data_IF_733661565268
#
_entry.id   IF_733661565268
#
_cell.length_a   1.000
_cell.length_b   1.000
_cell.length_c   1.000
_cell.angle_alpha   90.00
_cell.angle_beta   90.00
_cell.angle_gamma   90.00
#
_symmetry.space_group_name_H-M   'P 1'
#
loop_
_entity.id
_entity.type
_entity.pdbx_description
1 polymer ?
#
# COMPACT_ATOMS: atom_id res chain seq x y z
N UNK A 1 -31.43 -17.73 3.75
CA UNK A 1 -29.64 -16.74 3.11
C UNK A 1 -30.72 -16.88 1.83
N UNK A 2 -30.29 -15.63 1.48
CA UNK A 2 -30.90 -15.34 0.08
C UNK A 2 -29.45 -15.43 -1.29
N UNK A 3 -30.06 -16.03 -2.36
CA UNK A 3 -29.53 -16.53 -3.75
C UNK A 3 -27.91 -15.33 -3.61
N UNK A 4 -28.63 -13.47 -3.86
CA UNK A 4 -27.65 -13.43 -4.42
C UNK A 4 -26.54 -13.41 -2.57
N UNK A 5 -26.85 -13.46 -1.21
CA UNK A 5 -25.48 -13.70 -0.72
C UNK A 5 -24.76 -14.69 -0.83
N UNK A 6 -25.32 -15.48 -1.09
CA UNK A 6 -25.03 -17.28 -1.48
C UNK A 6 -23.83 -16.48 -2.59
N UNK A 7 -24.19 -16.44 -3.22
CA UNK A 7 -23.41 -15.49 -4.75
C UNK A 7 -21.97 -15.09 -3.89
N UNK A 8 -21.93 -14.09 -3.10
CA UNK A 8 -21.14 -13.09 -2.26
C UNK A 8 -20.30 -13.90 -1.72
N UNK A 9 -20.79 -15.13 -1.08
CA UNK A 9 -19.70 -16.04 0.05
C UNK A 9 -18.87 -16.20 -1.55
N UNK A 10 -19.18 -16.67 -2.68
CA UNK A 10 -18.48 -17.32 -3.35
C UNK A 10 -16.88 -16.38 -3.94
N UNK A 11 -17.25 -15.50 -4.04
CA UNK A 11 -16.59 -14.01 -3.67
C UNK A 11 -16.91 -12.50 -4.43
N UNK A 12 -15.93 -12.07 -4.91
CA UNK A 12 -17.05 -10.61 -5.01
C UNK A 12 -17.72 -10.74 -6.81
N UNK A 13 -18.67 -9.79 -6.61
CA UNK A 13 -19.66 -9.29 -8.06
C UNK A 13 -19.63 -8.40 -8.28
N UNK A 14 -20.43 -7.63 -9.33
CA UNK A 14 -20.36 -6.52 -9.89
C UNK A 14 -21.87 -6.33 -10.40
N UNK A 15 -22.99 -6.95 -10.02
CA UNK A 15 -24.20 -7.19 -10.47
C UNK A 15 -24.99 -7.76 -9.26
N UNK A 16 -25.00 -7.22 -8.26
CA UNK A 16 -25.85 -7.65 -6.53
C UNK A 16 -27.03 -6.96 -6.63
N UNK A 17 -28.03 -7.88 -6.86
CA UNK A 17 -29.20 -6.94 -6.66
C UNK A 17 -29.78 -6.49 -5.23
N UNK A 18 -29.16 -5.91 -4.28
CA UNK A 18 -28.95 -5.32 -2.85
C UNK A 18 -30.56 -5.37 -2.19
N UNK A 19 -31.18 -4.79 -3.18
CA UNK A 19 -33.23 -5.19 -3.04
C UNK A 19 -33.55 -6.86 -2.60
N UNK A 20 -33.00 -7.54 -2.84
CA UNK A 20 -33.19 -8.72 -3.04
C UNK A 20 -32.26 -9.73 -1.65
N UNK A 21 -31.61 -9.22 -0.76
CA UNK A 21 -31.19 -9.50 0.04
C UNK A 21 -31.91 -9.03 1.48
N UNK A 22 -31.91 -9.78 2.68
CA UNK A 22 -32.56 -9.21 3.86
C UNK A 22 -32.00 -8.43 4.63
N UNK A 23 -32.24 -7.85 5.70
CA UNK A 23 -31.37 -6.49 6.50
C UNK A 23 -30.27 -7.26 6.97
N UNK A 24 -30.20 -8.30 7.32
CA UNK A 24 -28.65 -8.82 8.22
C UNK A 24 -27.95 -8.84 7.05
N UNK A 25 -28.00 -9.48 5.82
CA UNK A 25 -26.71 -10.00 4.83
C UNK A 25 -27.02 -8.77 4.29
N UNK A 26 -27.32 -7.45 4.18
CA UNK A 26 -27.28 -5.86 3.48
C UNK A 26 -26.41 -5.04 4.54
N UNK A 27 -26.42 -5.54 5.81
CA UNK A 27 -25.41 -5.36 6.48
C UNK A 27 -23.85 -5.85 6.52
N UNK A 28 -23.73 -6.92 6.12
CA UNK A 28 -22.37 -7.40 5.70
C UNK A 28 -21.93 -6.99 4.65
N UNK A 29 -22.29 -6.29 3.59
CA UNK A 29 -22.37 -6.16 2.02
C UNK A 29 -21.21 -4.89 2.24
N UNK A 30 -20.02 -5.04 1.73
CA UNK A 30 -19.52 -4.07 1.60
C UNK A 30 -19.37 -3.69 0.22
N UNK A 31 -18.91 -2.60 -0.40
CA UNK A 31 -19.21 -2.36 -1.95
C UNK A 31 -17.81 -1.17 -2.22
N UNK A 32 -17.08 -1.36 -3.44
CA UNK A 32 -16.18 -0.49 -3.88
C UNK A 32 -16.98 0.66 -5.12
N UNK A 33 -17.15 1.68 -4.57
CA UNK A 33 -18.10 2.57 -5.65
C UNK A 33 -17.41 3.69 -5.77
N UNK A 34 -17.19 4.26 -6.86
CA UNK A 34 -16.62 5.60 -6.59
C UNK A 34 -17.62 6.46 -7.28
N UNK A 35 -17.99 7.61 -6.40
CA UNK A 35 -18.94 8.35 -6.08
C UNK A 35 -18.09 9.67 -6.96
N UNK A 36 -18.72 10.09 -8.47
CA UNK A 36 -18.05 11.41 -8.75
C UNK A 36 -18.23 12.36 -8.13
N UNK A 37 -17.44 13.04 -7.75
CA UNK A 37 -17.45 14.33 -6.95
C UNK A 37 -16.57 15.44 -7.59
N UNK A 38 -17.69 16.55 -7.63
CA UNK A 38 -17.58 17.63 -9.03
C UNK A 38 -15.69 18.24 -9.01
N UNK A 39 -15.44 18.12 -7.59
CA UNK A 39 -14.06 18.69 -7.37
C UNK A 39 -12.63 18.41 -7.78
N UNK A 40 -12.59 16.91 -7.84
CA UNK A 40 -11.65 16.38 -8.39
C UNK A 40 -11.33 16.40 -9.97
N UNK A 41 -9.82 16.79 -10.17
CA UNK A 41 -9.33 17.40 -11.53
C UNK A 41 -8.93 16.11 -12.12
N UNK A 42 -8.57 15.10 -11.91
CA UNK A 42 -7.81 13.86 -11.95
C UNK A 42 -8.86 12.97 -11.76
N UNK A 43 -9.40 12.37 -13.42
CA UNK A 43 -10.92 11.68 -13.02
C UNK A 43 -10.86 11.33 -14.79
N UNK A 44 -11.34 10.10 -15.43
CA UNK A 44 -11.53 9.63 -16.63
C UNK A 44 -12.72 10.99 -16.84
N UNK A 45 -12.68 11.26 -18.13
CA UNK A 45 -13.47 12.43 -18.96
C UNK A 45 -14.53 11.54 -19.26
N UNK A 46 -15.01 10.55 -19.21
CA UNK A 46 -15.77 9.78 -20.03
C UNK A 46 -16.21 8.48 -19.31
N UNK A 47 -17.37 7.99 -18.44
CA UNK A 47 -17.82 6.84 -17.93
C UNK A 47 -17.51 6.89 -16.32
N UNK A 48 -19.04 5.77 -16.40
CA UNK A 48 -18.72 5.35 -14.60
C UNK A 48 -18.49 4.46 -14.21
N UNK A 49 -17.26 4.23 -13.11
CA UNK A 49 -16.64 2.89 -12.79
C UNK A 49 -17.98 2.04 -12.31
N UNK A 50 -17.48 0.64 -12.83
CA UNK A 50 -18.47 -0.58 -12.51
C UNK A 50 -18.30 -0.70 -10.93
N UNK A 51 -19.43 -0.81 -9.99
CA UNK A 51 -19.25 -1.12 -8.78
C UNK A 51 -18.94 -2.54 -8.16
N UNK A 52 -18.22 -2.59 -7.43
CA UNK A 52 -17.93 -4.18 -7.11
C UNK A 52 -18.58 -4.88 -5.68
N UNK A 53 -19.37 -5.56 -5.59
CA UNK A 53 -20.20 -5.95 -3.57
C UNK A 53 -19.27 -6.90 -3.57
N UNK A 54 -18.55 -7.09 -2.08
CA UNK A 54 -17.80 -7.95 -1.58
C UNK A 54 -17.85 -8.45 -0.20
N UNK A 55 -17.85 -9.24 0.39
CA UNK A 55 -18.07 -9.52 2.06
C UNK A 55 -16.72 -9.10 2.22
N UNK A 56 -16.38 -9.03 4.16
CA UNK A 56 -15.29 -8.75 4.89
C UNK A 56 -14.00 -9.69 4.77
N UNK A 57 -13.13 -9.91 4.23
CA UNK A 57 -12.37 -10.66 4.11
C UNK A 57 -11.58 -11.18 2.66
N UNK A 58 -13.11 -10.49 1.29
CA UNK A 58 -12.42 -10.16 0.02
C UNK A 58 -11.57 -9.10 -0.56
N UNK A 59 -10.97 -8.28 0.26
CA UNK A 59 -10.85 -7.16 0.00
C UNK A 59 -9.59 -6.64 -0.98
N UNK A 60 -8.96 -8.45 -1.29
CA UNK A 60 -7.76 -8.46 -2.21
C UNK A 60 -8.60 -8.79 -3.64
N UNK A 61 -9.54 -9.68 -3.56
CA UNK A 61 -10.40 -9.95 -4.57
C UNK A 61 -11.24 -9.28 -5.22
N UNK A 62 -11.51 -8.73 -4.40
CA UNK A 62 -12.73 -7.31 -4.86
C UNK A 62 -11.89 -6.25 -5.49
N UNK A 63 -10.90 -6.14 -5.34
CA UNK A 63 -9.97 -4.93 -5.99
C UNK A 63 -9.11 -5.55 -7.06
N UNK A 64 -9.10 -6.72 -7.24
CA UNK A 64 -8.82 -7.61 -8.64
C UNK A 64 -9.78 -7.38 -9.41
N UNK A 65 -10.63 -7.60 -9.39
CA UNK A 65 -12.07 -7.72 -9.98
C UNK A 65 -12.44 -6.44 -10.55
N UNK A 66 -12.33 -5.35 -9.86
CA UNK A 66 -12.26 -3.82 -9.79
C UNK A 66 -11.59 -3.20 -10.63
N UNK A 67 -10.62 -3.88 -10.83
CA UNK A 67 -9.15 -3.19 -12.17
C UNK A 67 -9.37 -4.04 -13.23
N UNK A 68 -9.85 -5.34 -13.25
CA UNK A 68 -10.46 -6.04 -14.15
C UNK A 68 -11.52 -5.23 -15.03
N UNK A 69 -12.50 -4.96 -14.40
CA UNK A 69 -14.12 -4.34 -15.05
C UNK A 69 -13.45 -2.82 -15.41
N UNK A 70 -12.69 -1.99 -14.92
CA UNK A 70 -12.70 -1.10 -15.26
C UNK A 70 -11.13 -0.53 -15.62
N UNK A 71 -10.23 -1.47 -15.87
CA UNK A 71 -9.08 -1.02 -16.65
C UNK A 71 -9.01 -0.24 -17.36
N UNK A 72 -9.68 -0.08 -18.44
CA UNK A 72 -9.72 1.60 -19.07
C UNK A 72 -9.85 2.57 -18.66
N UNK A 73 -10.30 3.06 -17.19
CA UNK A 73 -10.76 3.81 -17.23
C UNK A 73 -9.86 4.28 -16.11
N UNK A 74 -9.01 3.11 -15.41
CA UNK A 74 -7.99 3.44 -13.93
C UNK A 74 -6.75 3.67 -15.06
N UNK A 75 -6.24 3.09 -16.61
CA UNK A 75 -4.82 3.44 -16.91
C UNK A 75 -4.89 5.15 -17.61
N UNK A 76 -6.13 5.61 -17.46
CA UNK A 76 -6.47 7.09 -17.96
C UNK A 76 -6.06 8.05 -16.68
N UNK A 77 -5.78 7.20 -15.40
CA UNK A 77 -5.71 8.24 -14.31
C UNK A 77 -4.38 7.93 -13.75
N UNK A 78 -3.69 9.22 -13.71
CA UNK A 78 -1.94 10.05 -13.12
C UNK A 78 -2.09 9.58 -11.52
N UNK A 79 -1.40 8.42 -11.40
CA UNK A 79 -1.25 7.68 -10.07
C UNK A 79 -0.54 8.48 -9.58
N UNK A 80 0.40 9.46 -9.98
CA UNK A 80 1.66 10.08 -9.38
C UNK A 80 1.00 11.07 -8.65
N UNK A 81 -0.73 11.98 -8.84
CA UNK A 81 -0.90 12.71 -8.38
C UNK A 81 -2.09 12.26 -7.37
N UNK A 82 -2.53 13.16 -6.60
CA UNK A 82 -3.94 12.90 -5.65
C UNK A 82 -4.94 12.32 -6.95
N UNK A 83 -6.11 11.00 -6.69
CA UNK A 83 -6.85 11.14 -7.84
C UNK A 83 -8.51 10.58 -6.65
N UNK A 84 -9.13 10.38 -8.11
CA UNK A 84 -10.33 10.54 -7.33
C UNK A 84 -10.69 9.00 -6.34
N UNK A 85 -9.85 8.23 -6.67
CA UNK A 85 -9.71 6.93 -6.27
C UNK A 85 -9.52 7.12 -4.47
N UNK A 86 -8.54 8.13 -4.74
CA UNK A 86 -7.55 7.90 -3.14
C UNK A 86 -8.98 8.62 -1.97
N UNK A 87 -9.43 9.58 -2.68
CA UNK A 87 -10.88 10.22 -2.11
C UNK A 87 -11.96 9.44 -2.06
N UNK A 88 -12.24 8.38 -3.01
CA UNK A 88 -13.62 7.50 -2.74
C UNK A 88 -13.64 6.61 -1.81
N UNK A 89 -12.49 5.76 -1.93
CA UNK A 89 -11.96 4.32 -1.46
C UNK A 89 -11.28 4.68 -0.03
N UNK A 90 -11.74 3.20 0.66
CA UNK A 90 -10.97 2.96 2.10
C UNK A 90 -8.99 2.57 1.29
N UNK A 91 -8.06 3.19 2.19
CA UNK A 91 -6.53 3.07 1.73
C UNK A 91 -6.72 1.51 1.16
N UNK A 92 -6.80 0.33 2.32
CA UNK A 92 -6.57 -0.76 1.94
C UNK A 92 -6.92 -1.03 0.62
N UNK A 93 -8.57 -0.70 0.36
CA UNK A 93 -8.90 -1.20 -1.26
C UNK A 93 -8.04 -0.33 -2.14
N UNK A 94 -7.74 1.12 -2.40
CA UNK A 94 -6.74 1.37 -2.90
C UNK A 94 -5.16 0.76 -2.92
N UNK A 95 -5.08 0.92 -2.34
CA UNK A 95 -3.57 -0.17 -1.79
C UNK A 95 -3.62 -1.53 -3.09
N UNK A 96 -5.03 -2.09 -2.80
CA UNK A 96 -5.07 -3.26 -3.53
C UNK A 96 -4.93 -3.05 -5.13
N UNK A 97 -5.95 -2.23 -5.26
CA UNK A 97 -5.76 -1.30 -6.91
C UNK A 97 -4.57 -1.20 -7.43
N UNK A 98 -3.99 -0.69 -7.07
CA UNK A 98 -2.36 -0.04 -7.47
C UNK A 98 -1.45 -0.77 -6.99
N UNK A 99 -1.83 -2.01 -6.98
CA UNK A 99 -1.21 -3.47 -6.75
C UNK A 99 -1.48 -4.50 -7.80
N UNK A 100 -2.84 -4.40 -8.30
CA UNK A 100 -3.37 -4.86 -9.76
C UNK A 100 -3.20 -4.14 -10.99
N UNK A 101 -2.81 -3.14 -10.57
CA UNK A 101 -2.53 -2.58 -11.79
C UNK A 101 -0.72 -2.28 -12.06
N UNK A 102 -0.26 -2.58 -11.41
CA UNK A 102 1.20 -2.61 -11.09
C UNK A 102 2.04 -1.07 -10.67
N UNK A 103 1.05 -0.36 -10.20
CA UNK A 103 1.44 1.10 -9.62
C UNK A 103 2.16 0.81 -8.34
N UNK A 104 2.21 -0.56 -7.52
CA UNK A 104 2.98 -0.69 -6.45
C UNK A 104 4.37 -2.05 -6.67
N UNK A 105 4.60 -2.48 -6.33
CA UNK A 105 5.72 -3.69 -5.74
C UNK A 105 5.36 -3.61 -4.32
N UNK A 106 4.91 -5.13 -3.24
CA UNK A 106 5.29 -4.94 -2.37
C UNK A 106 6.02 -6.46 -1.99
N UNK A 107 6.78 -6.33 -0.95
CA UNK A 107 7.61 -7.38 -0.59
C UNK A 107 7.40 -7.79 1.28
N UNK A 108 6.46 -8.91 1.51
CA UNK A 108 6.55 -9.03 3.10
C UNK A 108 8.15 -9.64 3.18
N UNK A 109 8.39 -8.93 4.63
CA UNK A 109 9.87 -9.61 5.51
C UNK A 109 9.39 -9.84 6.60
N UNK A 110 10.25 -10.33 7.59
CA UNK A 110 10.00 -11.04 8.73
C UNK A 110 9.23 -10.09 9.57
N UNK A 111 9.97 -8.61 9.92
CA UNK A 111 9.47 -7.64 10.98
C UNK A 111 9.11 -6.20 10.04
N UNK A 112 9.78 -6.30 8.44
CA UNK A 112 8.95 -5.18 7.64
C UNK A 112 8.22 -5.39 6.33
N UNK A 113 7.51 -4.61 5.97
CA UNK A 113 7.20 -4.47 4.54
C UNK A 113 7.58 -3.71 3.82
N UNK A 114 8.29 -3.91 2.68
CA UNK A 114 8.72 -2.84 1.69
C UNK A 114 7.72 -2.75 0.31
N UNK A 115 7.76 -1.47 0.31
CA UNK A 115 6.80 -1.35 -0.63
C UNK A 115 7.45 0.00 -1.91
N UNK A 116 7.47 -0.21 -3.36
CA UNK A 116 7.88 0.45 -4.15
C UNK A 116 6.63 0.97 -4.75
N UNK A 117 6.49 2.28 -5.10
CA UNK A 117 5.92 3.02 -5.87
C UNK A 117 6.39 2.99 -7.49
N UNK A 118 5.56 2.89 -8.52
CA UNK A 118 6.08 3.80 -10.52
C UNK A 118 6.96 5.17 -9.85
N UNK A 119 6.33 5.82 -8.90
CA UNK A 119 7.12 7.46 -8.79
C UNK A 119 7.80 7.59 -8.40
N UNK A 120 8.72 6.77 -7.66
CA UNK A 120 9.91 6.26 -7.04
C UNK A 120 10.19 6.16 -5.74
N UNK A 121 9.30 6.69 -5.18
CA UNK A 121 8.46 6.28 -3.07
C UNK A 121 8.79 5.27 -3.05
N UNK A 122 9.41 4.79 -2.02
CA UNK A 122 9.49 3.69 -1.36
C UNK A 122 9.00 3.54 0.39
N UNK A 123 8.38 2.67 0.78
CA UNK A 123 8.04 2.60 1.68
C UNK A 123 8.67 1.79 2.98
N UNK A 124 9.00 1.45 3.77
CA UNK A 124 9.86 0.58 4.97
C UNK A 124 8.58 0.55 6.66
N UNK A 125 7.71 -0.22 5.96
CA UNK A 125 6.71 -0.03 7.12
C UNK A 125 7.20 -1.27 8.22
N UNK A 126 6.32 -0.78 9.44
CA UNK A 126 6.23 -2.35 10.31
C UNK A 126 5.35 -3.11 10.11
N UNK A 127 5.95 -4.35 10.19
CA UNK A 127 4.51 -5.25 9.48
C UNK A 127 3.14 -5.44 10.32
N UNK A 128 3.61 -5.38 11.62
CA UNK A 128 2.33 -5.45 12.54
C UNK A 128 1.26 -4.42 12.09
N UNK A 129 2.35 -2.98 11.78
CA UNK A 129 1.45 -1.71 11.46
C UNK A 129 0.45 -2.05 10.23
N UNK A 130 1.44 -2.51 9.18
CA UNK A 130 0.87 -2.90 7.74
C UNK A 130 -0.44 -3.72 7.31
N UNK A 131 -0.36 -4.70 8.62
CA UNK A 131 -1.25 -6.03 8.82
C UNK A 131 -2.19 -5.42 9.35
N UNK A 132 -2.77 -4.61 10.64
CA UNK A 132 -3.66 -4.15 11.47
C UNK A 132 -4.19 -3.20 11.15
N UNK A 133 -3.19 -1.90 10.49
CA UNK A 133 -3.93 -0.65 10.69
C UNK A 133 -3.36 -0.09 9.14
N UNK A 134 -4.46 -0.13 8.35
CA UNK A 134 -4.73 0.10 6.41
C UNK A 134 -3.96 1.50 6.37
N UNK A 135 -5.40 2.24 7.31
CA UNK A 135 -5.03 3.96 7.54
C UNK A 135 -4.05 4.38 7.84
N UNK A 136 -3.14 3.93 8.47
CA UNK A 136 -1.84 4.09 9.63
C UNK A 136 -0.51 4.01 8.52
N UNK A 137 -0.67 2.79 7.31
CA UNK A 137 0.48 2.92 6.68
C UNK A 137 1.31 3.63 6.64
N UNK A 138 1.25 4.75 5.64
CA UNK A 138 1.81 5.77 4.99
C UNK A 138 2.02 7.05 6.06
N UNK A 139 2.14 6.95 7.05
CA UNK A 139 3.11 8.18 8.30
C UNK A 139 3.71 8.07 8.55
N UNK A 140 4.77 8.84 8.52
CA UNK A 140 6.73 9.52 8.98
C UNK A 140 6.08 9.88 10.26
N UNK A 141 5.10 10.54 10.89
CA UNK A 141 4.95 11.34 11.94
C UNK A 141 4.91 10.15 13.14
N UNK A 142 4.13 9.20 12.95
CA UNK A 142 3.95 8.47 14.15
C UNK A 142 4.92 7.23 14.22
N UNK A 143 6.67 7.47 13.68
CA UNK A 143 7.69 6.55 13.84
C UNK A 143 7.00 5.38 14.19
N UNK A 144 6.31 4.74 12.89
CA UNK A 144 5.97 3.04 12.61
C UNK A 144 6.41 2.79 10.98
N UNK A 145 6.52 4.02 10.00
CA UNK A 145 7.43 3.64 8.78
C UNK A 145 8.71 4.44 8.57
N UNK A 146 9.25 4.33 7.72
CA UNK A 146 10.00 5.10 7.04
C UNK A 146 9.67 5.27 5.30
N UNK A 147 9.83 6.66 4.89
CA UNK A 147 9.90 6.86 3.17
C UNK A 147 11.24 7.34 3.03
N UNK A 148 11.62 6.79 1.41
CA UNK A 148 12.35 7.39 1.11
C UNK A 148 12.42 7.51 -0.55
N UNK A 149 12.57 8.88 -0.97
CA UNK A 149 12.00 9.35 -1.94
C UNK A 149 12.77 9.65 -3.28
N UNK A 150 13.20 9.14 -4.80
CA UNK A 150 13.67 9.94 -5.17
C UNK A 150 15.15 8.73 -5.56
N UNK A 151 15.55 7.75 -4.62
CA UNK A 151 17.06 6.86 -4.40
C UNK A 151 15.84 5.12 -4.11
N UNK A 152 17.07 4.57 -4.93
CA UNK A 152 16.48 3.34 -4.43
C UNK A 152 17.49 2.95 -3.05
N UNK A 153 16.99 1.38 -2.50
CA UNK A 153 17.71 1.15 -1.30
C UNK A 153 19.26 0.81 -1.52
N UNK A 154 19.24 0.07 -2.92
CA UNK A 154 20.77 0.33 -3.42
C UNK A 154 21.76 1.43 -2.98
N UNK A 155 20.87 2.93 -3.91
CA UNK A 155 21.62 3.81 -4.18
C UNK A 155 21.88 4.71 -2.45
N UNK A 156 20.54 4.17 -1.71
CA UNK A 156 20.78 4.84 -0.30
C UNK A 156 21.74 4.19 0.64
N UNK A 157 21.93 2.89 0.22
CA UNK A 157 22.93 1.41 0.87
C UNK A 157 24.17 2.38 0.72
N UNK A 158 24.69 2.46 -0.58
CA UNK A 158 26.08 3.00 -1.64
C UNK A 158 26.24 4.44 -1.12
N UNK A 159 25.05 5.22 -0.35
CA UNK A 159 25.73 6.74 0.17
C UNK A 159 26.64 6.45 1.40
N UNK A 160 26.32 5.17 2.10
CA UNK A 160 27.17 5.49 3.16
C UNK A 160 28.20 4.65 3.39
N UNK A 161 29.25 5.05 4.02
CA UNK A 161 31.06 4.12 4.36
C UNK A 161 30.64 2.89 4.36
N UNK A 162 31.58 2.20 5.09
CA UNK A 162 31.27 0.47 6.17
C UNK A 162 30.43 0.59 7.09
N UNK A 163 29.68 1.89 7.68
CA UNK A 163 28.82 1.80 8.85
C UNK A 163 28.02 2.81 8.22
N UNK A 164 26.29 2.13 8.73
CA UNK A 164 25.21 3.12 8.66
C UNK A 164 24.83 3.22 9.57
N UNK A 165 24.59 4.34 9.91
CA UNK A 165 24.15 4.45 11.37
C UNK A 165 22.81 5.79 11.57
N UNK A 166 21.78 5.66 12.79
CA UNK A 166 20.41 6.03 12.40
C UNK A 166 21.15 7.60 12.46
N UNK A 167 21.40 8.57 13.05
CA UNK A 167 21.97 9.61 12.57
C UNK A 167 22.25 9.85 10.93
N UNK A 168 23.11 9.31 10.44
CA UNK A 168 23.47 9.54 9.00
C UNK A 168 22.35 9.48 8.24
N UNK A 169 21.39 8.58 8.51
CA UNK A 169 19.84 8.14 8.36
C UNK A 169 19.20 9.17 8.24
N UNK A 170 18.99 9.98 9.30
CA UNK A 170 17.94 10.77 10.01
C UNK A 170 18.22 12.17 9.11
N UNK A 171 19.58 12.50 8.81
CA UNK A 171 19.99 13.51 8.32
C UNK A 171 20.49 13.64 6.82
N UNK A 172 20.03 12.46 5.85
CA UNK A 172 19.70 12.12 4.63
C UNK A 172 18.58 12.32 3.86
N UNK A 173 18.77 13.84 3.06
CA UNK A 173 17.85 14.34 2.31
C UNK A 173 16.40 13.97 1.80
N UNK A 174 16.58 12.36 1.37
CA UNK A 174 15.60 11.32 0.89
C UNK A 174 14.89 10.78 1.59
N UNK A 175 15.34 10.82 2.93
CA UNK A 175 14.78 9.46 4.11
C UNK A 175 13.97 10.47 4.87
N UNK A 176 12.74 10.26 5.20
CA UNK A 176 11.86 10.62 6.45
C UNK A 176 11.28 9.64 6.97
N UNK A 177 10.77 9.72 8.30
CA UNK A 177 10.38 9.07 8.83
C UNK A 177 11.33 7.95 10.23
N UNK A 178 11.03 7.12 10.38
CA UNK A 178 11.29 6.06 11.31
C UNK A 178 12.51 5.09 10.59
N UNK A 179 14.09 5.77 10.52
CA UNK A 179 15.15 5.15 9.67
C UNK A 179 15.38 3.45 10.65
N UNK A 180 14.82 3.14 11.93
CA UNK A 180 15.49 2.46 12.26
C UNK A 180 14.72 1.05 11.11
N UNK A 181 13.64 1.45 10.46
CA UNK A 181 13.02 0.30 9.82
C UNK A 181 13.89 0.28 8.34
N UNK A 182 14.31 0.84 7.92
CA UNK A 182 15.55 1.41 7.04
C UNK A 182 16.77 0.34 7.30
N UNK A 183 17.20 0.18 8.83
CA UNK A 183 18.28 -0.68 9.11
C UNK A 183 17.98 -2.10 9.19
N UNK A 184 16.35 -2.26 9.94
CA UNK A 184 16.16 -3.26 9.72
C UNK A 184 15.22 -4.02 8.37
N UNK A 185 15.47 -3.26 7.56
CA UNK A 185 15.26 -3.94 6.31
C UNK A 185 16.24 -4.70 5.41
N UNK A 186 17.71 -3.90 5.25
CA UNK A 186 18.80 -3.76 5.28
C UNK A 186 19.81 -5.14 6.39
N UNK A 187 19.09 -5.21 7.58
CA UNK A 187 19.45 -6.82 8.35
C UNK A 187 18.87 -7.55 7.82
N UNK A 188 17.87 -7.90 7.24
CA UNK A 188 16.78 -8.89 6.88
C UNK A 188 16.91 -9.42 5.26
N UNK A 189 17.03 -8.42 4.65
CA UNK A 189 16.69 -8.50 3.08
C UNK A 189 18.13 -9.05 2.76
N UNK A 190 18.23 -10.46 2.25
CA UNK A 190 19.59 -11.16 1.84
C UNK A 190 20.34 -10.63 0.84
N UNK A 191 19.90 -9.69 0.06
CA UNK A 191 20.77 -9.25 -0.67
C UNK A 191 21.49 -7.78 -0.02
N UNK A 192 21.42 -7.51 1.28
CA UNK A 192 21.77 -7.05 1.81
C UNK A 192 22.67 -7.70 2.65
N UNK A 193 24.13 -7.44 2.75
CA UNK A 193 25.35 -8.30 3.58
C UNK A 193 25.66 -7.44 4.40
N UNK A 194 25.06 -7.76 5.67
CA UNK A 194 24.96 -6.54 6.74
C UNK A 194 25.66 -7.03 7.91
N UNK A 195 26.03 -6.71 8.96
CA UNK A 195 26.15 -7.00 10.73
C UNK A 195 25.60 -6.01 11.51
N UNK A 196 24.41 -6.81 12.35
CA UNK A 196 24.29 -5.14 12.95
C UNK A 196 25.05 -5.28 14.09
N UNK A 197 25.29 -3.51 14.20
CA UNK A 197 26.03 -3.16 15.22
C UNK A 197 25.22 -2.15 16.15
N UNK A 198 26.24 -1.76 17.45
CA UNK A 198 25.85 -0.73 17.87
C UNK A 198 26.59 -0.03 18.52
N UNK A 199 25.85 1.72 17.98
CA UNK A 199 27.29 2.28 18.35
C UNK A 199 26.55 3.92 18.79
N UNK A 200 27.30 4.24 20.06
CA UNK A 200 26.79 4.97 20.75
C UNK A 200 25.38 4.93 21.02
N UNK A 201 25.10 3.39 21.26
CA UNK A 201 23.84 3.53 22.05
C UNK A 201 22.52 3.31 21.26
N UNK A 202 23.08 3.40 20.18
CA UNK A 202 22.13 3.58 18.77
C UNK A 202 22.07 1.92 18.36
N UNK A 203 20.89 1.66 17.55
CA UNK A 203 21.08 0.50 16.85
C UNK A 203 22.14 0.75 15.35
N UNK A 204 22.56 0.17 14.41
CA UNK A 204 23.37 0.59 13.21
C UNK A 204 23.59 -0.81 12.81
N UNK A 205 24.06 -0.74 11.49
CA UNK A 205 24.86 -1.92 10.62
C UNK A 205 26.31 -1.52 9.72
N UNK A 206 26.40 -2.59 9.85
CA UNK A 206 28.07 -2.53 9.12
C UNK A 206 27.85 -3.38 7.85
N UNK A 207 28.27 -2.77 6.81
CA UNK A 207 28.40 -3.51 5.27
C UNK A 207 29.77 -4.31 5.73
N UNK A 208 29.48 -5.84 4.90
CA UNK A 208 29.98 -7.09 5.12
C UNK A 208 30.66 -6.96 3.46
N UNK A 209 31.77 -6.16 3.35
CA UNK A 209 32.71 -6.84 2.23
C UNK A 209 33.11 -8.22 1.67
#
# INVERSE_FOLDING_TARGET
MTKPFEQLKGGPQTDVHVNRLNLEERMLIRRIKIDQASTVANGPESGRFTAIFYLEGDEYRAAELFVEENRDHLEAIDFSKRNILQTSLPQEIYDWILHHLGERELQKLETVVYEKRQTGVRWIIDRELFEQHPNRRYTTSENQSARIDNISLDELYESFDTEIRVAELDEHDAVSGNVRYILEYYRIFEEFNCDPVSIDNQMAIRKRN
#
